data_IF_043199534862
#
_entry.id   IF_043199534862
#
_cell.length_a   1.000
_cell.length_b   1.000
_cell.length_c   1.000
_cell.angle_alpha   90.00
_cell.angle_beta   90.00
_cell.angle_gamma   90.00
#
_symmetry.space_group_name_H-M   'P 1'
#
loop_
_entity.id
_entity.type
_entity.pdbx_description
1 polymer ?
#
# COMPACT_ATOMS: atom_id res chain seq x y z
N UNK A 1 12.31 4.14 22.38
CA UNK A 1 12.70 4.17 21.05
C UNK A 1 13.68 4.80 21.22
N UNK A 2 15.16 4.04 20.74
CA UNK A 2 16.50 4.58 20.87
C UNK A 2 16.85 5.42 19.86
N UNK A 3 17.62 6.71 20.02
CA UNK A 3 17.59 7.41 19.11
C UNK A 3 19.32 7.59 19.16
N UNK A 4 20.17 8.29 17.69
CA UNK A 4 21.35 8.37 17.86
C UNK A 4 21.41 9.67 17.25
N UNK A 5 22.22 10.74 18.05
CA UNK A 5 22.98 12.12 17.18
C UNK A 5 24.07 12.00 17.13
N UNK A 6 24.39 13.19 15.97
CA UNK A 6 25.34 13.91 15.60
C UNK A 6 26.19 13.93 16.83
N UNK A 7 25.80 15.06 17.57
CA UNK A 7 26.68 15.12 19.27
C UNK A 7 27.10 14.27 19.79
N UNK A 8 26.21 12.74 20.02
CA UNK A 8 26.62 11.63 20.72
C UNK A 8 27.45 10.84 20.14
N UNK A 9 27.15 10.73 18.23
CA UNK A 9 28.13 9.96 17.83
C UNK A 9 29.44 10.43 17.12
N UNK A 10 30.51 10.32 17.34
CA UNK A 10 31.42 11.08 17.07
C UNK A 10 31.60 11.05 15.45
N UNK A 11 31.71 11.90 14.33
CA UNK A 11 31.85 11.71 13.02
C UNK A 11 32.44 10.47 12.58
N UNK A 12 33.85 9.99 13.04
CA UNK A 12 34.65 9.28 12.69
C UNK A 12 34.39 7.63 12.78
N UNK A 13 33.04 7.62 14.41
CA UNK A 13 32.49 6.16 14.71
C UNK A 13 31.45 6.32 13.55
N UNK A 14 30.70 7.21 12.91
CA UNK A 14 29.42 7.43 12.42
C UNK A 14 29.70 6.50 11.23
N UNK A 15 30.62 7.59 10.28
CA UNK A 15 31.45 6.68 9.29
C UNK A 15 32.24 5.32 9.15
N UNK A 16 32.50 4.83 9.90
CA UNK A 16 33.14 3.89 9.93
C UNK A 16 31.70 2.38 10.52
N UNK A 17 30.81 2.79 11.37
CA UNK A 17 29.99 2.25 11.42
C UNK A 17 28.61 2.56 10.47
N UNK A 18 28.44 3.06 10.58
CA UNK A 18 26.84 3.56 9.17
C UNK A 18 27.40 4.09 7.69
N UNK A 19 28.63 3.73 7.53
CA UNK A 19 29.05 4.94 6.27
C UNK A 19 28.90 6.19 5.72
N UNK A 20 28.47 6.71 6.78
CA UNK A 20 28.63 8.17 6.46
C UNK A 20 28.32 8.55 8.16
N UNK A 21 29.04 10.03 7.93
CA UNK A 21 28.14 10.79 9.19
C UNK A 21 26.83 11.37 9.55
N UNK A 22 26.32 11.47 10.25
CA UNK A 22 24.93 12.05 11.00
C UNK A 22 24.54 13.63 10.87
N UNK A 23 23.58 13.91 10.10
CA UNK A 23 23.55 15.21 9.84
C UNK A 23 22.72 15.41 10.47
N UNK A 24 21.80 14.78 11.46
CA UNK A 24 20.37 14.80 12.12
C UNK A 24 20.32 13.70 12.75
N UNK A 25 19.07 13.74 13.90
CA UNK A 25 19.22 12.37 14.56
C UNK A 25 18.84 11.56 14.11
N UNK A 26 18.57 10.15 14.34
CA UNK A 26 17.88 8.86 13.93
C UNK A 26 17.57 7.98 14.69
N UNK A 27 16.71 7.22 14.66
CA UNK A 27 15.90 6.22 15.66
C UNK A 27 17.01 4.78 14.99
N UNK A 28 17.31 4.03 15.42
CA UNK A 28 17.94 2.70 15.21
C UNK A 28 17.38 1.93 14.22
N UNK A 29 16.07 1.95 14.26
CA UNK A 29 15.53 1.23 13.09
C UNK A 29 15.38 1.98 11.98
N UNK A 30 16.07 3.38 11.74
CA UNK A 30 16.29 4.09 10.41
C UNK A 30 17.44 3.87 9.72
N UNK A 31 18.56 3.45 10.71
CA UNK A 31 19.86 3.46 10.92
C UNK A 31 19.81 1.94 10.54
N UNK A 32 18.82 1.48 10.50
CA UNK A 32 18.49 -0.36 10.00
C UNK A 32 18.04 -0.52 8.54
N UNK A 33 17.51 0.42 8.16
CA UNK A 33 16.80 0.82 6.90
C UNK A 33 18.10 1.39 5.89
N UNK A 34 19.69 1.77 6.62
CA UNK A 34 20.55 1.79 5.81
C UNK A 34 21.19 0.85 4.62
N UNK A 35 21.46 0.82 3.22
CA UNK A 35 22.21 -0.18 2.86
C UNK A 35 23.75 -0.61 3.74
N UNK A 36 24.01 -1.87 4.17
CA UNK A 36 25.15 -2.03 5.09
C UNK A 36 25.12 -1.70 6.31
N UNK A 37 23.86 -1.46 6.86
CA UNK A 37 24.08 -1.56 8.38
C UNK A 37 23.04 -2.89 8.55
N UNK A 38 23.30 -3.35 9.66
CA UNK A 38 23.10 -4.39 10.67
C UNK A 38 22.97 -4.46 11.57
N UNK A 39 22.36 -5.00 12.57
CA UNK A 39 21.61 -5.24 13.76
C UNK A 39 23.17 -5.19 14.28
N UNK A 40 24.46 -5.81 14.19
CA UNK A 40 25.87 -5.35 14.82
C UNK A 40 26.03 -4.20 14.71
N UNK A 41 26.14 -3.36 13.73
CA UNK A 41 26.24 -1.90 13.32
C UNK A 41 25.80 -1.16 14.27
N UNK A 42 24.21 -1.70 14.19
CA UNK A 42 23.23 -0.70 14.80
C UNK A 42 23.51 -0.58 16.42
N UNK A 43 23.75 -1.73 17.27
CA UNK A 43 24.24 -1.73 18.24
C UNK A 43 25.29 -1.27 18.73
N UNK A 44 26.23 -1.08 18.20
CA UNK A 44 27.94 -0.66 18.20
C UNK A 44 27.73 0.46 17.77
N UNK A 45 26.53 0.88 17.02
CA UNK A 45 26.57 2.91 17.30
C UNK A 45 25.99 3.51 18.02
N UNK A 46 24.66 2.71 19.05
CA UNK A 46 24.33 3.02 19.86
C UNK A 46 24.81 2.71 20.91
N UNK A 47 26.06 1.93 21.01
CA UNK A 47 26.79 2.28 22.48
C UNK A 47 27.95 3.10 21.99
N UNK A 48 28.35 3.27 21.24
CA UNK A 48 29.17 4.40 21.09
C UNK A 48 28.76 6.07 21.26
N UNK A 49 27.58 6.26 20.94
CA UNK A 49 26.33 6.89 21.21
C UNK A 49 25.98 7.03 22.68
N UNK A 50 26.44 6.13 23.44
CA UNK A 50 25.44 5.55 24.80
C UNK A 50 24.00 5.83 24.56
N UNK A 51 23.64 5.94 23.78
CA UNK A 51 21.99 5.59 22.97
C UNK A 51 21.05 4.09 23.39
N UNK A 52 20.61 4.43 24.86
CA UNK A 52 19.74 3.12 25.38
C UNK A 52 20.85 1.85 25.93
N UNK A 53 20.70 0.73 25.66
CA UNK A 53 20.85 -0.14 26.86
C UNK A 53 21.37 -1.65 25.55
N UNK A 54 22.14 -1.07 24.61
CA UNK A 54 22.29 -2.13 23.27
C UNK A 54 22.95 -3.32 23.58
N UNK A 55 21.60 -4.89 23.29
CA UNK A 55 22.15 -5.58 23.38
C UNK A 55 23.25 -6.82 22.81
N UNK A 56 24.26 -7.08 22.68
CA UNK A 56 24.85 -7.55 21.44
C UNK A 56 24.43 -8.78 20.84
N UNK A 57 24.61 -9.09 19.98
CA UNK A 57 24.15 -10.66 19.63
C UNK A 57 24.97 -12.17 20.57
N UNK A 58 26.63 -11.91 20.56
CA UNK A 58 26.36 -12.80 21.88
C UNK A 58 25.67 -12.44 22.89
N UNK A 59 25.61 -11.61 23.43
CA UNK A 59 24.37 -11.62 24.48
C UNK A 59 23.19 -12.61 24.50
N UNK A 60 22.46 -12.28 23.19
CA UNK A 60 21.54 -12.53 22.77
C UNK A 60 21.55 -14.55 22.39
N UNK A 61 22.66 -14.73 21.80
CA UNK A 61 22.87 -15.96 22.15
C UNK A 61 23.57 -16.82 23.37
N UNK A 62 23.95 -16.21 24.26
CA UNK A 62 24.01 -17.00 25.61
C UNK A 62 22.34 -17.16 26.21
N UNK A 63 22.19 -15.52 26.07
CA UNK A 63 20.57 -15.63 26.60
C UNK A 63 19.44 -16.88 26.05
N UNK A 64 19.01 -17.02 24.60
CA UNK A 64 18.02 -17.79 23.91
C UNK A 64 18.68 -18.76 23.30
N UNK A 65 20.11 -19.18 22.91
CA UNK A 65 20.89 -20.50 22.06
C UNK A 65 20.97 -19.23 20.65
N UNK A 66 22.21 -19.98 20.08
CA UNK A 66 22.56 -19.45 19.22
C UNK A 66 21.54 -18.97 17.78
N UNK A 67 20.61 -20.48 17.66
CA UNK A 67 19.92 -20.62 16.80
C UNK A 67 18.57 -19.34 16.59
N UNK A 68 18.23 -19.66 17.48
CA UNK A 68 16.79 -18.60 18.30
C UNK A 68 17.06 -16.89 18.13
N UNK A 69 18.33 -16.67 18.48
CA UNK A 69 19.12 -15.37 18.66
C UNK A 69 18.96 -14.92 16.97
N UNK A 70 20.06 -15.86 16.32
CA UNK A 70 20.29 -15.57 14.80
C UNK A 70 19.03 -15.50 13.98
N UNK A 71 18.13 -15.91 14.44
CA UNK A 71 16.89 -16.08 13.60
C UNK A 71 16.06 -14.74 14.06
N UNK A 72 16.07 -14.75 15.26
CA UNK A 72 15.12 -13.27 15.73
C UNK A 72 16.01 -11.95 15.22
N UNK A 73 17.51 -11.73 15.47
CA UNK A 73 17.56 -10.85 15.09
C UNK A 73 17.31 -10.30 13.23
N UNK A 74 17.77 -11.90 12.50
CA UNK A 74 17.49 -12.02 11.85
C UNK A 74 15.83 -11.10 10.88
N UNK A 75 15.15 -11.96 11.12
CA UNK A 75 13.60 -11.32 11.37
C UNK A 75 13.34 -9.92 11.69
N UNK A 76 14.08 -9.35 12.84
CA UNK A 76 13.87 -8.05 13.32
C UNK A 76 14.66 -7.30 11.84
N UNK A 77 15.60 -7.53 11.31
CA UNK A 77 16.32 -6.60 10.34
C UNK A 77 15.13 -6.80 8.98
N UNK A 78 14.89 -7.53 8.85
CA UNK A 78 13.63 -8.38 7.29
C UNK A 78 12.28 -7.48 7.77
N UNK A 79 11.68 -7.47 9.02
CA UNK A 79 11.35 -6.69 9.15
C UNK A 79 11.55 -4.97 9.29
N UNK A 80 12.05 -4.34 9.53
CA UNK A 80 12.68 -3.19 9.53
C UNK A 80 12.89 -2.61 7.81
N UNK A 81 13.95 -3.44 7.51
CA UNK A 81 14.36 -3.15 6.08
C UNK A 81 13.23 -3.28 5.11
N UNK A 82 12.27 -4.18 5.28
CA UNK A 82 11.12 -4.25 4.02
C UNK A 82 10.17 -3.98 4.68
N UNK A 83 9.48 -3.01 5.94
CA UNK A 83 8.28 -3.05 6.44
C UNK A 83 7.70 -1.77 4.91
N UNK A 84 8.42 -1.01 4.43
CA UNK A 84 7.63 -0.01 3.26
C UNK A 84 7.34 -0.86 2.00
N UNK A 85 7.88 -2.26 1.94
CA UNK A 85 7.65 -2.77 0.48
C UNK A 85 6.27 -3.61 1.21
N UNK A 86 6.42 -3.65 2.56
CA UNK A 86 5.12 -4.89 2.43
C UNK A 86 3.91 -4.04 2.96
N UNK A 87 4.23 -3.01 3.16
CA UNK A 87 2.88 -2.42 3.54
C UNK A 87 2.53 -1.93 1.95
N UNK A 88 3.23 -1.37 0.83
CA UNK A 88 3.02 -0.88 -0.48
C UNK A 88 2.08 -1.46 -0.81
N UNK A 89 2.89 -3.54 -0.90
CA UNK A 89 1.97 -4.46 -1.39
C UNK A 89 0.61 -4.84 -0.85
N UNK A 90 0.41 -4.48 0.82
CA UNK A 90 -0.53 -4.42 1.10
C UNK A 90 -1.56 -3.71 0.95
N UNK A 91 -1.08 -2.98 0.78
CA UNK A 91 -2.24 -1.87 0.08
C UNK A 91 -2.55 -2.12 -1.54
N UNK A 92 -1.83 -2.61 -2.42
CA UNK A 92 -2.00 -2.92 -3.53
C UNK A 92 -2.98 -4.27 -3.63
N UNK A 93 -2.55 -5.34 -2.85
CA UNK A 93 -3.58 -6.78 -2.37
C UNK A 93 -5.15 -6.31 -2.12
N UNK A 94 -4.98 -5.19 -1.05
CA UNK A 94 -6.49 -4.17 -0.36
C UNK A 94 -7.20 -3.91 -1.61
N UNK A 95 -6.51 -2.87 -2.19
CA UNK A 95 -6.89 -2.32 -3.45
C UNK A 95 -7.45 -3.37 -4.62
N UNK A 96 -7.02 -4.30 -4.73
CA UNK A 96 -7.50 -5.28 -5.97
C UNK A 96 -8.41 -6.77 -4.98
N UNK A 97 -8.20 -6.87 -4.22
CA UNK A 97 -9.39 -7.38 -3.35
C UNK A 97 -10.92 -6.45 -3.40
N UNK A 98 -10.71 -5.20 -3.06
CA UNK A 98 -11.94 -4.12 -2.90
C UNK A 98 -12.60 -4.48 -4.32
N UNK A 99 -11.74 -4.51 -5.60
CA UNK A 99 -12.09 -4.04 -6.91
C UNK A 99 -12.45 -5.51 -7.22
N UNK A 100 -12.50 -6.72 -6.87
CA UNK A 100 -13.04 -8.13 -6.90
C UNK A 100 -14.71 -8.26 -6.55
N UNK A 101 -14.88 -7.26 -4.95
CA UNK A 101 -15.76 -7.23 -4.63
C UNK A 101 -17.08 -6.07 -4.97
N UNK A 102 -16.65 -5.40 -5.91
CA UNK A 102 -17.77 -4.63 -6.67
C UNK A 102 -18.17 -4.81 -8.23
N UNK A 103 -19.30 -5.16 -7.98
CA UNK A 103 -20.01 -5.97 -8.64
C UNK A 103 -20.44 -5.04 -9.65
N UNK A 104 -20.55 -5.13 -10.91
CA UNK A 104 -20.92 -4.31 -12.37
C UNK A 104 -22.61 -5.07 -12.68
N UNK A 105 -23.34 -3.89 -12.82
CA UNK A 105 -25.14 -4.40 -13.42
C UNK A 105 -24.73 -5.30 -14.42
N UNK A 106 -25.63 -6.44 -14.43
CA UNK A 106 -25.71 -7.11 -15.63
C UNK A 106 -25.49 -6.84 -16.74
N UNK A 107 -26.43 -5.43 -16.81
CA UNK A 107 -27.25 -5.11 -18.25
C UNK A 107 -26.38 -3.83 -18.11
N UNK A 108 -25.50 -3.21 -17.72
CA UNK A 108 -24.45 -2.44 -17.65
C UNK A 108 -24.59 -1.56 -18.93
N UNK A 109 -24.65 -0.49 -19.41
CA UNK A 109 -24.26 0.03 -20.86
C UNK A 109 -23.49 0.95 -20.70
N UNK A 110 -22.06 0.02 -21.13
CA UNK A 110 -20.72 0.82 -20.89
C UNK A 110 -20.64 2.20 -22.36
N UNK A 111 -21.45 2.48 -23.06
CA UNK A 111 -21.31 3.24 -24.24
C UNK A 111 -22.26 4.23 -23.19
N UNK A 112 -22.50 4.70 -22.31
CA UNK A 112 -22.90 6.18 -21.16
C UNK A 112 -21.75 6.50 -20.63
N UNK A 113 -20.38 5.76 -20.55
CA UNK A 113 -19.13 6.25 -19.66
C UNK A 113 -18.54 6.90 -21.22
N UNK A 114 -18.67 7.88 -21.61
CA UNK A 114 -17.73 8.80 -22.55
C UNK A 114 -16.74 9.11 -22.04
N UNK A 115 -15.72 9.09 -21.44
CA UNK A 115 -14.72 9.18 -21.18
C UNK A 115 -13.31 7.62 -21.51
N UNK A 116 -14.05 6.57 -21.33
CA UNK A 116 -13.91 5.57 -22.42
C UNK A 116 -13.47 5.45 -23.86
N UNK A 117 -12.07 4.87 -23.52
CA UNK A 117 -11.81 4.46 -25.36
C UNK A 117 -12.95 4.24 -25.96
N UNK A 118 -13.14 4.27 -26.95
CA UNK A 118 -13.84 2.65 -28.35
C UNK A 118 -13.51 1.55 -28.03
N UNK A 119 -12.36 1.32 -27.92
CA UNK A 119 -11.53 -0.41 -27.78
C UNK A 119 -11.99 -0.79 -26.46
N UNK A 120 -11.81 0.19 -25.49
CA UNK A 120 -12.21 0.05 -23.98
C UNK A 120 -13.58 -0.72 -23.82
N UNK A 121 -14.29 0.43 -24.35
CA UNK A 121 -15.79 0.24 -24.32
C UNK A 121 -16.19 -1.19 -25.10
N UNK A 122 -15.16 -1.38 -26.29
CA UNK A 122 -16.31 -2.88 -27.15
C UNK A 122 -15.33 -3.78 -26.70
N UNK A 123 -14.35 -3.96 -25.74
CA UNK A 123 -13.79 -5.11 -25.04
C UNK A 123 -14.89 -5.35 -23.87
N UNK A 124 -15.30 -4.30 -22.86
CA UNK A 124 -15.80 -4.42 -21.84
C UNK A 124 -17.38 -4.86 -22.41
N UNK A 125 -17.83 -4.61 -23.42
CA UNK A 125 -18.95 -5.10 -23.70
C UNK A 125 -19.39 -6.33 -24.71
N UNK A 126 -17.99 -6.76 -24.85
CA UNK A 126 -17.36 -8.37 -25.52
C UNK A 126 -17.61 -8.83 -24.22
N UNK A 127 -17.08 -9.11 -23.12
CA UNK A 127 -16.62 -9.69 -22.18
C UNK A 127 -17.66 -9.67 -20.67
N UNK A 128 -18.28 -8.86 -20.79
CA UNK A 128 -19.61 -8.62 -19.95
C UNK A 128 -19.10 -8.94 -18.58
N UNK A 129 -17.87 -8.61 -17.99
CA UNK A 129 -17.65 -8.59 -16.71
C UNK A 129 -18.48 -8.39 -15.47
N UNK A 130 -18.47 -9.50 -14.57
CA UNK A 130 -19.64 -9.33 -13.25
C UNK A 130 -18.78 -8.73 -12.51
N UNK A 131 -17.41 -8.41 -12.24
CA UNK A 131 -17.16 -7.62 -10.81
C UNK A 131 -15.72 -6.25 -12.05
N UNK A 132 -15.72 -4.95 -11.10
CA UNK A 132 -14.42 -4.72 -11.49
C UNK A 132 -13.19 -5.08 -11.76
N UNK A 133 -12.88 -5.78 -10.75
CA UNK A 133 -11.72 -6.54 -10.53
C UNK A 133 -11.45 -7.43 -12.17
N UNK A 134 -12.44 -8.42 -12.14
CA UNK A 134 -12.76 -8.99 -13.26
C UNK A 134 -12.60 -8.55 -14.73
N UNK A 135 -13.11 -6.97 -14.67
CA UNK A 135 -12.96 -5.79 -16.00
C UNK A 135 -11.21 -5.64 -16.06
N UNK A 136 -10.36 -5.33 -14.79
CA UNK A 136 -9.07 -5.42 -14.60
C UNK A 136 -8.21 -5.99 -15.57
N UNK A 137 -8.63 -7.26 -15.52
CA UNK A 137 -7.67 -8.15 -16.01
C UNK A 137 -7.97 -8.17 -17.35
N UNK A 138 -8.84 -7.65 -17.96
CA UNK A 138 -8.78 -7.79 -19.79
C UNK A 138 -7.92 -6.75 -19.98
N UNK A 139 -7.37 -7.78 -21.36
CA UNK A 139 -6.19 -7.54 -22.26
C UNK A 139 -6.52 -6.08 -22.57
N UNK A 140 -5.46 -4.87 -22.72
CA UNK A 140 -6.23 -3.52 -22.86
C UNK A 140 -7.06 -2.47 -22.14
N UNK A 141 -7.42 -3.15 -21.47
CA UNK A 141 -8.10 -1.75 -20.22
C UNK A 141 -7.20 -1.87 -19.09
N UNK A 142 -6.74 -0.07 -18.65
CA UNK A 142 -6.07 0.39 -18.19
C UNK A 142 -6.46 0.51 -16.98
N UNK A 143 -5.52 1.02 -15.75
CA UNK A 143 -6.28 1.79 -14.35
C UNK A 143 -7.02 2.64 -14.61
N UNK A 144 -6.91 3.90 -15.73
CA UNK A 144 -7.77 4.93 -16.04
C UNK A 144 -9.17 4.38 -16.31
N UNK A 145 -9.26 3.43 -17.41
CA UNK A 145 -10.40 3.04 -17.40
C UNK A 145 -11.39 2.35 -16.31
N UNK A 146 -10.66 1.60 -15.18
CA UNK A 146 -11.41 1.00 -14.35
C UNK A 146 -11.77 1.87 -13.07
N UNK A 147 -10.58 3.10 -12.87
CA UNK A 147 -11.34 4.55 -12.40
C UNK A 147 -12.73 5.26 -12.76
N UNK A 148 -12.29 5.29 -14.07
CA UNK A 148 -13.49 5.64 -15.02
C UNK A 148 -15.12 5.15 -14.52
N UNK A 149 -15.21 3.86 -14.61
CA UNK A 149 -16.15 2.79 -14.27
C UNK A 149 -16.47 3.03 -12.61
N UNK A 150 -15.53 3.10 -12.07
CA UNK A 150 -15.45 3.27 -10.61
C UNK A 150 -16.28 4.62 -10.01
N UNK A 151 -16.00 5.89 -10.78
CA UNK A 151 -16.86 7.11 -11.12
C UNK A 151 -18.35 7.15 -11.20
N UNK A 152 -18.51 6.54 -12.36
CA UNK A 152 -19.51 6.44 -13.11
C UNK A 152 -20.59 5.57 -12.05
N UNK A 153 -20.34 4.62 -11.74
CA UNK A 153 -21.32 3.70 -10.86
C UNK A 153 -21.37 4.71 -9.72
N UNK A 154 -20.45 5.04 -8.94
CA UNK A 154 -20.79 5.72 -7.66
C UNK A 154 -21.65 6.91 -7.95
N UNK A 155 -21.50 7.89 -9.29
CA UNK A 155 -22.52 8.84 -9.51
C UNK A 155 -24.35 7.68 -10.00
N UNK A 156 -24.29 7.55 -10.30
CA UNK A 156 -25.36 6.48 -10.92
C UNK A 156 -26.08 6.03 -9.72
N UNK A 157 -25.37 4.83 -8.15
CA UNK A 157 -25.77 5.03 -7.00
C UNK A 157 -26.41 5.96 -6.56
N UNK A 158 -25.74 7.61 -6.64
CA UNK A 158 -26.72 8.77 -6.03
C UNK A 158 -28.10 9.25 -6.65
N UNK A 159 -27.99 8.30 -7.89
CA UNK A 159 -29.69 8.78 -8.81
C UNK A 159 -30.40 7.72 -8.52
N UNK A 160 -30.87 7.02 -7.56
CA UNK A 160 -31.61 5.62 -7.52
C UNK A 160 -32.14 5.95 -6.57
N UNK A 161 -33.71 5.56 -6.12
CA UNK A 161 -35.24 5.69 -7.54
C UNK A 161 -36.35 6.94 -6.83
N UNK A 162 -36.15 7.71 -8.20
CA UNK A 162 -37.41 8.72 -7.74
C UNK A 162 -38.02 9.34 -8.59
N UNK A 163 -37.59 9.27 -10.01
CA UNK A 163 -38.07 10.13 -11.22
C UNK A 163 -38.11 8.82 -12.64
N UNK A 164 -40.10 8.19 -12.40
CA UNK A 164 -40.28 7.57 -13.35
C UNK A 164 -41.66 7.03 -12.54
N UNK A 165 -42.68 7.79 -13.54
CA UNK A 165 -44.02 7.06 -13.54
C UNK A 165 -45.34 8.09 -12.55
N UNK A 166 -45.84 9.18 -13.29
CA UNK A 166 -46.80 9.77 -13.23
C UNK A 166 -47.11 11.33 -14.50
N UNK A 167 -47.17 10.27 -15.86
CA UNK A 167 -48.11 11.61 -16.95
C UNK A 167 -48.93 10.42 -18.00
N UNK A 168 -49.70 10.62 -17.92
CA UNK A 168 -51.26 10.44 -18.67
C UNK A 168 -51.95 9.40 -16.98
N UNK A 169 -53.53 10.28 -16.84
CA UNK A 169 -54.40 11.14 -18.03
C UNK A 169 -55.35 11.87 -17.49
N UNK A 170 -56.21 12.68 -18.42
CA UNK A 170 -56.93 13.22 -17.88
C UNK A 170 -57.71 13.10 -19.09
N UNK A 171 -59.22 13.02 -18.91
CA UNK A 171 -60.51 13.01 -20.48
C UNK A 171 -60.46 14.48 -19.75
N UNK A 172 -60.78 15.00 -20.57
CA UNK A 172 -61.56 15.84 -21.71
C UNK A 172 -63.07 15.35 -21.44
N UNK A 173 -63.90 15.88 -21.22
CA UNK A 173 -65.45 16.11 -21.50
C UNK A 173 -65.98 17.00 -21.23
N UNK A 174 -66.80 17.96 -22.24
CA UNK A 174 -67.24 18.80 -22.22
C UNK A 174 -69.02 18.52 -21.80
N UNK A 175 -69.86 18.02 -20.54
CA UNK A 175 -71.09 18.60 -21.03
C UNK A 175 -71.92 19.13 -19.77
#
# INVERSE_FOLDING_TARGET
ATWVRPATLAGADAERLLGKALEHEHSLADLLRRPGVGYDQACRAAAAARAGDPVSRETRRAEWGAREADAVIEQCEIAIKYAGYIGKQQEEVERVTALERLQLPEEFDYAQVKALSYEVRQKLARHRPRTLGQAARISGVTPAAISLLLVHLKKGRRRGPGAAGSADTAPDEAA
#
